data_IF_869917367381
#
_entry.id   IF_869917367381
#
_cell.length_a   1.000
_cell.length_b   1.000
_cell.length_c   1.000
_cell.angle_alpha   90.00
_cell.angle_beta   90.00
_cell.angle_gamma   90.00
#
_symmetry.space_group_name_H-M   'P 1'
#
loop_
_entity.id
_entity.type
_entity.pdbx_description
1 polymer ?
#
# COMPACT_ATOMS: atom_id res chain seq x y z
N UNK A 1 20.04 26.50 35.05
CA UNK A 1 20.34 27.51 35.55
C UNK A 1 18.90 29.02 35.14
N UNK A 2 18.02 28.72 34.18
CA UNK A 2 16.95 29.23 34.35
C UNK A 2 15.79 29.57 35.55
N UNK A 3 15.53 27.80 35.78
CA UNK A 3 14.68 27.75 36.44
C UNK A 3 15.23 27.98 38.19
N UNK A 4 16.51 27.71 38.45
CA UNK A 4 17.28 27.93 39.65
C UNK A 4 16.33 29.66 40.44
N UNK A 5 16.81 30.05 39.38
CA UNK A 5 16.84 31.94 39.53
C UNK A 5 15.28 32.00 39.82
N UNK A 6 14.02 31.43 39.37
CA UNK A 6 12.72 31.65 39.34
C UNK A 6 12.37 31.10 41.40
N UNK A 7 13.11 30.07 41.46
CA UNK A 7 12.92 29.58 42.87
C UNK A 7 13.46 30.73 43.86
N UNK A 8 14.35 31.17 43.73
CA UNK A 8 15.13 31.58 44.21
C UNK A 8 14.43 33.46 44.42
N UNK A 9 14.25 33.89 43.58
CA UNK A 9 13.27 35.34 43.74
C UNK A 9 11.77 35.06 44.48
N UNK A 10 11.67 33.95 44.10
CA UNK A 10 9.91 33.68 45.05
C UNK A 10 10.25 33.44 46.56
N UNK A 11 11.98 33.05 46.86
CA UNK A 11 12.18 32.73 48.18
C UNK A 11 12.20 34.15 48.93
N UNK A 12 12.68 34.78 48.45
CA UNK A 12 13.19 36.41 48.63
C UNK A 12 11.84 37.08 49.05
N UNK A 13 10.76 36.76 48.06
CA UNK A 13 9.74 37.58 48.02
C UNK A 13 9.06 36.80 49.30
N UNK A 14 9.02 35.68 49.38
CA UNK A 14 7.92 35.40 50.69
C UNK A 14 9.03 35.91 51.86
N UNK A 15 10.13 35.92 51.98
CA UNK A 15 10.98 35.97 53.28
C UNK A 15 11.09 37.66 53.66
N UNK A 16 10.56 38.62 52.03
CA UNK A 16 10.21 39.87 52.83
C UNK A 16 9.16 40.68 53.05
N UNK A 17 8.07 40.12 52.75
CA UNK A 17 6.51 39.85 52.68
C UNK A 17 6.30 39.41 54.51
N UNK A 18 7.36 38.17 54.87
CA UNK A 18 7.17 38.25 56.07
C UNK A 18 7.60 38.67 57.03
N UNK A 19 8.61 39.25 56.81
CA UNK A 19 9.44 40.54 57.28
C UNK A 19 8.74 41.81 57.84
N UNK A 20 8.08 41.94 56.46
CA UNK A 20 7.39 43.44 56.48
C UNK A 20 5.91 43.06 57.43
N UNK A 21 5.80 42.08 57.93
CA UNK A 21 4.22 41.68 58.45
C UNK A 21 4.73 41.51 60.12
N UNK A 22 6.76 41.23 60.33
CA UNK A 22 6.90 41.47 61.72
C UNK A 22 7.37 42.72 62.16
N UNK A 23 7.45 43.41 61.26
CA UNK A 23 7.77 44.73 61.78
C UNK A 23 7.11 45.51 61.78
N UNK A 24 6.00 45.57 61.03
CA UNK A 24 4.12 46.26 61.04
C UNK A 24 3.33 46.06 62.39
N UNK A 25 3.57 44.50 63.25
CA UNK A 25 3.24 44.71 64.05
C UNK A 25 3.94 44.81 65.46
N UNK A 26 5.25 45.07 65.44
CA UNK A 26 6.07 45.55 66.09
C UNK A 26 5.95 47.37 66.33
N UNK A 27 5.96 47.57 65.28
CA UNK A 27 5.49 49.46 65.19
C UNK A 27 4.09 49.49 65.81
N UNK A 28 3.10 48.51 65.43
CA UNK A 28 2.14 49.12 65.74
C UNK A 28 1.92 48.93 67.52
N UNK A 29 2.64 48.13 68.16
CA UNK A 29 2.42 47.83 69.75
C UNK A 29 3.79 48.80 70.23
N UNK A 30 4.64 49.89 69.54
CA UNK A 30 5.41 51.14 70.10
C UNK A 30 3.89 52.19 69.94
N UNK A 31 3.15 52.50 68.60
CA UNK A 31 2.95 53.54 68.60
C UNK A 31 1.05 53.79 69.27
N UNK A 32 0.78 52.91 69.30
CA UNK A 32 -0.73 52.76 69.79
C UNK A 32 -0.71 51.93 71.22
N UNK A 33 -1.80 53.08 71.76
CA UNK A 33 -1.96 52.90 73.40
C UNK A 33 -2.72 51.79 73.28
N UNK A 34 -2.55 51.01 74.88
CA UNK A 34 -3.00 49.70 75.12
C UNK A 34 -4.59 49.84 74.39
N UNK A 35 -5.32 51.24 75.62
CA UNK A 35 -7.00 51.21 75.12
C UNK A 35 -7.44 50.88 73.74
N UNK A 36 -6.72 51.07 73.02
CA UNK A 36 -7.48 51.75 71.29
C UNK A 36 -6.76 50.41 70.39
N UNK A 37 -6.08 49.55 70.84
CA UNK A 37 -5.72 48.50 70.05
C UNK A 37 -6.77 47.50 69.54
N UNK A 38 -7.60 47.61 69.98
CA UNK A 38 -9.20 46.77 69.83
C UNK A 38 -9.87 47.18 68.78
N UNK A 39 -10.10 48.34 68.41
CA UNK A 39 -10.48 49.52 67.27
C UNK A 39 -9.12 49.27 66.38
N UNK A 40 -8.09 49.38 66.51
CA UNK A 40 -6.85 48.68 65.45
C UNK A 40 -7.24 47.41 64.67
N UNK A 41 -7.05 46.72 65.92
CA UNK A 41 -7.30 45.17 65.13
C UNK A 41 -8.72 44.74 64.44
N UNK A 42 -10.21 45.76 64.86
CA UNK A 42 -11.17 45.13 64.22
C UNK A 42 -11.03 45.95 62.60
N UNK A 43 -10.51 46.94 62.15
CA UNK A 43 -10.10 47.49 61.27
C UNK A 43 -8.98 46.59 60.09
N UNK A 44 -8.19 45.30 60.95
CA UNK A 44 -7.33 44.71 60.36
C UNK A 44 -8.52 43.03 59.95
N UNK A 45 -9.36 42.80 60.98
CA UNK A 45 -10.12 42.09 60.75
C UNK A 45 -10.85 42.56 59.53
N UNK A 46 -11.39 43.64 58.73
CA UNK A 46 -12.44 43.68 58.03
C UNK A 46 -11.14 43.55 56.61
N UNK A 47 -10.17 43.89 56.58
CA UNK A 47 -8.98 43.54 55.78
C UNK A 47 -8.32 42.16 55.35
N UNK A 48 -8.39 41.96 56.26
CA UNK A 48 -7.95 40.19 56.30
C UNK A 48 -9.11 39.18 55.81
N UNK A 49 -10.32 39.61 56.17
CA UNK A 49 -11.33 39.22 55.30
C UNK A 49 -11.20 39.19 53.67
N UNK A 50 -11.07 40.78 53.41
CA UNK A 50 -11.28 41.17 52.13
C UNK A 50 -10.33 40.04 51.46
N UNK A 51 -8.69 40.30 51.96
CA UNK A 51 -7.40 39.47 51.33
C UNK A 51 -8.23 37.49 51.12
N UNK A 52 -8.58 37.32 52.11
CA UNK A 52 -8.90 36.12 52.48
C UNK A 52 -9.47 35.44 51.30
N UNK A 53 -10.99 36.58 50.98
CA UNK A 53 -12.09 36.69 49.53
C UNK A 53 -10.97 36.55 48.37
N UNK A 54 -9.91 37.68 47.75
CA UNK A 54 -8.88 37.91 47.24
C UNK A 54 -8.42 36.32 46.86
N UNK A 55 -7.90 36.67 47.86
CA UNK A 55 -6.64 35.09 47.47
C UNK A 55 -7.62 34.06 47.28
N UNK A 56 -9.06 33.30 47.83
CA UNK A 56 -9.58 32.40 47.33
C UNK A 56 -10.25 33.11 45.74
N UNK A 57 -10.61 34.16 45.11
CA UNK A 57 -10.78 34.44 43.97
C UNK A 57 -9.83 34.46 42.98
N UNK A 58 -7.85 34.58 43.28
CA UNK A 58 -7.29 34.71 42.66
C UNK A 58 -7.06 32.73 42.07
N UNK A 59 -7.36 31.88 43.33
CA UNK A 59 -7.10 30.22 43.62
C UNK A 59 -8.05 29.81 42.66
N UNK A 60 -9.87 30.46 42.64
CA UNK A 60 -10.64 30.00 42.06
C UNK A 60 -10.03 30.30 40.50
N UNK A 61 -9.92 31.94 40.01
CA UNK A 61 -9.15 31.78 38.62
C UNK A 61 -8.30 31.19 38.43
N UNK A 62 -7.15 30.90 39.10
CA UNK A 62 -6.27 29.79 38.63
C UNK A 62 -6.44 28.48 37.96
N UNK A 63 -7.88 28.14 39.09
CA UNK A 63 -8.16 26.92 38.85
C UNK A 63 -8.80 26.51 37.40
N UNK A 64 -9.58 27.54 37.33
CA UNK A 64 -9.92 27.90 35.74
C UNK A 64 -8.99 27.96 34.70
N UNK A 65 -7.92 28.48 34.82
CA UNK A 65 -6.33 28.84 34.40
C UNK A 65 -6.26 27.06 33.78
N UNK A 66 -6.15 26.49 34.66
CA UNK A 66 -5.77 25.33 34.50
C UNK A 66 -6.47 23.98 34.25
N UNK A 67 -7.57 24.61 33.93
CA UNK A 67 -8.59 23.45 33.72
C UNK A 67 -8.40 23.62 31.79
N UNK A 68 -8.26 25.32 31.17
CA UNK A 68 -8.25 25.70 30.05
C UNK A 68 -6.79 24.85 29.20
N UNK A 69 -5.99 24.92 30.42
CA UNK A 69 -4.41 24.02 29.55
C UNK A 69 -5.06 22.84 29.67
N UNK A 70 -5.52 22.26 30.58
CA UNK A 70 -5.64 20.67 30.73
C UNK A 70 -6.37 20.44 29.07
N UNK A 71 -7.25 21.48 29.05
CA UNK A 71 -7.90 21.05 27.81
C UNK A 71 -7.47 21.36 26.27
N UNK A 72 -6.38 22.37 26.61
CA UNK A 72 -5.87 22.52 25.37
C UNK A 72 -5.01 21.36 25.25
N UNK A 73 -3.96 21.05 25.94
CA UNK A 73 -3.09 19.72 26.05
C UNK A 73 -3.51 18.44 25.76
N UNK A 74 -5.09 18.06 26.32
CA UNK A 74 -5.97 17.19 25.56
C UNK A 74 -6.04 17.12 24.32
N UNK A 75 -5.95 18.61 23.56
CA UNK A 75 -6.17 18.40 22.30
C UNK A 75 -5.59 18.46 21.77
N UNK A 76 -4.01 18.71 21.91
CA UNK A 76 -3.23 18.68 20.98
C UNK A 76 -2.37 16.78 21.29
N UNK A 77 -2.53 16.59 22.60
CA UNK A 77 -2.18 14.91 22.06
C UNK A 77 -3.33 14.45 21.58
N UNK A 78 -4.43 14.26 21.07
CA UNK A 78 -5.18 14.15 20.35
C UNK A 78 -4.90 14.29 18.68
N UNK A 79 -4.68 15.61 18.55
CA UNK A 79 -3.47 15.68 17.38
C UNK A 79 -2.55 15.19 16.79
N UNK A 80 -1.91 15.34 17.99
CA UNK A 80 -0.55 14.40 17.83
C UNK A 80 -0.56 12.72 17.18
N UNK A 81 -1.60 12.06 17.67
CA UNK A 81 -1.94 10.87 17.92
C UNK A 81 -2.48 10.40 16.52
N UNK A 82 -2.90 11.42 15.75
CA UNK A 82 -3.69 11.38 14.49
C UNK A 82 -2.55 11.95 13.39
N UNK A 83 -1.97 12.45 13.66
CA UNK A 83 -0.50 12.59 13.29
C UNK A 83 0.64 11.35 12.87
N UNK A 84 0.43 10.90 13.70
CA UNK A 84 1.30 9.67 13.97
C UNK A 84 0.82 8.44 13.59
N UNK A 85 -0.53 8.26 14.07
CA UNK A 85 -0.84 7.14 12.77
C UNK A 85 -0.90 7.57 11.09
N UNK A 86 -1.08 8.92 10.63
CA UNK A 86 -0.58 8.85 9.40
C UNK A 86 0.56 8.55 8.84
N UNK A 87 1.29 9.03 9.95
CA UNK A 87 2.94 8.82 9.48
C UNK A 87 3.56 7.13 9.93
N UNK A 88 2.73 6.72 10.55
CA UNK A 88 2.82 5.28 10.37
C UNK A 88 2.55 4.60 9.55
N UNK A 89 1.17 4.82 9.01
CA UNK A 89 0.26 4.77 7.99
C UNK A 89 1.57 4.66 6.34
N UNK A 90 2.02 5.68 6.30
CA UNK A 90 3.03 6.09 5.25
C UNK A 90 4.19 5.40 5.02
N UNK A 91 4.69 5.12 6.05
CA UNK A 91 6.14 4.73 6.64
C UNK A 91 6.08 2.92 6.26
N UNK A 92 4.74 2.54 6.52
CA UNK A 92 4.37 0.85 6.18
C UNK A 92 4.28 1.20 4.60
N UNK A 93 3.25 2.14 4.20
CA UNK A 93 3.25 2.09 3.27
C UNK A 93 4.40 2.14 2.27
N UNK A 94 5.44 2.90 2.38
CA UNK A 94 6.56 2.73 1.60
C UNK A 94 7.65 1.60 1.66
N UNK A 95 7.50 1.50 3.15
CA UNK A 95 8.05 -0.19 3.09
C UNK A 95 7.54 -0.75 1.99
N UNK A 96 6.56 -1.39 2.40
CA UNK A 96 5.97 -1.92 1.26
C UNK A 96 6.21 -1.69 0.12
N UNK A 97 5.96 -0.92 -0.56
CA UNK A 97 6.38 -0.48 -1.94
C UNK A 97 8.15 -0.40 -2.21
N UNK A 98 9.09 -0.69 -1.12
CA UNK A 98 10.35 -0.85 -1.41
C UNK A 98 10.53 -2.40 -1.10
N UNK A 99 9.60 -3.23 -0.81
CA UNK A 99 9.19 -4.60 -0.68
C UNK A 99 9.30 -5.16 -1.98
N UNK A 100 7.98 -4.70 -2.49
CA UNK A 100 7.75 -4.65 -3.83
C UNK A 100 8.78 -4.58 -5.22
N UNK A 101 9.79 -3.63 -4.96
CA UNK A 101 10.42 -3.41 -5.72
C UNK A 101 11.71 -4.65 -5.77
N UNK A 102 11.82 -5.24 -4.76
CA UNK A 102 12.64 -5.78 -4.19
C UNK A 102 12.50 -7.66 -4.42
N UNK A 103 11.57 -7.58 -4.41
CA UNK A 103 10.97 -9.03 -4.55
C UNK A 103 10.54 -8.95 -6.24
N UNK A 104 10.38 -8.20 -6.87
CA UNK A 104 10.18 -7.63 -8.75
C UNK A 104 11.66 -7.82 -9.25
N UNK A 105 13.01 -7.28 -8.88
CA UNK A 105 14.40 -7.50 -8.88
C UNK A 105 14.82 -9.19 -8.23
N UNK A 106 14.81 -10.21 -7.29
CA UNK A 106 14.62 -10.68 -6.71
C UNK A 106 14.23 -12.42 -7.96
N UNK A 107 13.24 -12.13 -8.80
CA UNK A 107 12.32 -13.27 -9.67
C UNK A 107 14.07 -13.36 -10.51
N UNK A 108 14.11 -14.82 -10.54
CA UNK A 108 14.58 -15.52 -11.07
C UNK A 108 14.21 -17.01 -11.81
N UNK A 109 14.34 -17.31 -13.20
CA UNK A 109 14.40 -18.76 -13.75
C UNK A 109 14.60 -18.83 -14.76
N UNK A 110 14.64 -19.87 -15.29
CA UNK A 110 15.48 -20.33 -16.56
C UNK A 110 13.92 -21.10 -17.57
N UNK A 111 13.96 -20.77 -18.97
CA UNK A 111 12.76 -20.50 -19.42
C UNK A 111 13.35 -21.74 -20.53
N UNK A 112 12.56 -22.66 -20.81
CA UNK A 112 12.93 -23.92 -22.24
C UNK A 112 12.31 -23.62 -22.68
N UNK A 113 12.63 -23.61 -24.18
CA UNK A 113 12.23 -23.76 -25.62
C UNK A 113 12.84 -24.73 -26.44
N UNK A 114 12.31 -25.22 -27.41
CA UNK A 114 12.90 -25.95 -28.21
C UNK A 114 13.33 -25.36 -29.69
N UNK A 115 14.63 -25.32 -29.76
CA UNK A 115 15.59 -24.00 -31.16
C UNK A 115 15.38 -24.87 -32.23
N UNK A 116 15.59 -26.59 -32.28
CA UNK A 116 15.97 -26.96 -33.33
C UNK A 116 15.02 -28.60 -33.49
N UNK A 117 14.69 -29.79 -34.26
CA UNK A 117 14.16 -30.59 -34.15
C UNK A 117 14.53 -31.50 -32.68
N UNK A 118 15.72 -31.21 -32.33
CA UNK A 118 16.62 -32.07 -31.21
C UNK A 118 17.50 -31.29 -30.18
N UNK A 119 17.00 -29.96 -30.06
CA UNK A 119 17.82 -29.33 -29.13
C UNK A 119 17.30 -27.99 -28.52
N UNK A 120 17.85 -27.90 -27.22
CA UNK A 120 16.75 -26.36 -26.71
C UNK A 120 17.74 -25.12 -26.44
N UNK A 121 16.81 -24.62 -26.15
CA UNK A 121 17.57 -23.18 -25.68
C UNK A 121 17.21 -22.98 -24.29
N UNK A 122 17.86 -22.11 -23.80
CA UNK A 122 17.21 -21.69 -22.59
C UNK A 122 17.69 -20.16 -22.58
N UNK A 123 16.82 -19.58 -21.64
CA UNK A 123 16.44 -18.35 -21.72
C UNK A 123 16.57 -17.70 -20.50
N UNK A 124 17.54 -17.25 -19.57
CA UNK A 124 17.45 -16.92 -18.35
C UNK A 124 16.83 -15.63 -17.94
N UNK A 125 15.82 -15.34 -17.53
CA UNK A 125 15.57 -14.09 -16.91
C UNK A 125 15.08 -13.61 -15.59
N UNK A 126 15.90 -12.87 -15.24
CA UNK A 126 15.88 -12.03 -13.77
C UNK A 126 15.24 -10.85 -13.94
N UNK A 127 14.75 -10.48 -12.33
CA UNK A 127 13.82 -9.20 -12.58
C UNK A 127 13.02 -8.94 -13.05
N UNK A 128 12.92 -7.76 -13.73
CA UNK A 128 12.14 -7.31 -15.01
C UNK A 128 12.26 -8.23 -16.03
N UNK A 129 13.42 -8.52 -16.28
CA UNK A 129 13.36 -9.75 -17.82
C UNK A 129 12.11 -10.34 -17.76
N UNK A 130 11.50 -11.17 -16.65
CA UNK A 130 10.64 -12.17 -16.38
C UNK A 130 9.44 -11.65 -16.96
N UNK A 131 9.03 -10.26 -16.48
CA UNK A 131 7.49 -9.75 -17.12
C UNK A 131 7.48 -9.69 -18.48
N UNK A 132 8.90 -8.99 -19.29
CA UNK A 132 8.85 -9.18 -20.73
C UNK A 132 8.54 -10.24 -21.56
N UNK A 133 9.07 -11.39 -20.68
CA UNK A 133 9.20 -12.82 -21.24
C UNK A 133 7.48 -13.47 -21.17
N UNK A 134 7.56 -12.89 -20.03
CA UNK A 134 5.95 -13.68 -19.92
C UNK A 134 4.68 -13.35 -21.30
N UNK A 135 4.70 -12.28 -21.78
CA UNK A 135 4.14 -11.66 -23.05
C UNK A 135 4.29 -12.92 -24.19
N UNK A 136 5.72 -13.23 -24.21
CA UNK A 136 6.01 -14.37 -25.18
C UNK A 136 5.53 -15.40 -24.90
N UNK A 137 5.63 -16.02 -23.91
CA UNK A 137 5.14 -17.28 -23.21
C UNK A 137 3.27 -17.22 -23.08
N UNK A 138 3.17 -16.30 -23.10
CA UNK A 138 1.16 -16.61 -22.95
C UNK A 138 1.23 -16.74 -24.52
N UNK A 139 1.66 -15.47 -25.72
CA UNK A 139 1.29 -16.42 -27.12
C UNK A 139 2.17 -17.40 -27.46
N UNK A 140 3.09 -18.37 -27.12
CA UNK A 140 3.49 -19.38 -27.16
C UNK A 140 2.52 -20.46 -27.03
N UNK A 141 1.64 -20.07 -25.76
CA UNK A 141 0.72 -21.15 -25.25
C UNK A 141 -0.44 -20.71 -26.54
N UNK A 142 -1.01 -19.89 -26.53
CA UNK A 142 -2.08 -19.53 -27.40
C UNK A 142 -1.65 -20.15 -28.92
N UNK A 143 -0.86 -19.81 -29.31
CA UNK A 143 -0.29 -20.23 -30.74
C UNK A 143 -0.02 -22.24 -30.94
N UNK A 144 0.04 -22.73 -29.72
CA UNK A 144 -0.06 -24.41 -29.54
C UNK A 144 -1.59 -24.17 -29.46
N UNK A 145 -2.15 -24.22 -28.92
CA UNK A 145 -3.78 -24.50 -28.39
C UNK A 145 -4.68 -24.14 -30.24
N UNK A 146 -3.96 -23.08 -30.67
CA UNK A 146 -4.70 -22.59 -32.38
C UNK A 146 -4.05 -23.74 -33.12
N UNK A 147 -3.22 -24.18 -32.99
CA UNK A 147 -2.84 -25.81 -34.09
C UNK A 147 -3.34 -26.63 -34.24
N UNK A 148 -3.84 -27.13 -35.48
CA UNK A 148 -4.71 -28.48 -35.28
C UNK A 148 -4.25 -29.56 -34.61
N UNK A 149 -4.81 -30.17 -33.59
CA UNK A 149 -4.93 -31.20 -32.91
C UNK A 149 -4.05 -32.69 -33.23
N UNK A 150 -4.45 -32.69 -34.74
CA UNK A 150 -4.25 -34.25 -35.52
C UNK A 150 -2.82 -34.67 -35.07
N UNK A 151 -1.72 -33.75 -35.22
CA UNK A 151 -0.52 -33.58 -35.12
C UNK A 151 -0.01 -34.21 -33.68
N UNK A 152 -0.86 -33.87 -32.27
CA UNK A 152 -0.73 -34.18 -30.93
C UNK A 152 -0.84 -35.58 -30.53
N UNK A 153 -2.13 -36.47 -31.34
CA UNK A 153 -2.44 -37.98 -30.99
C UNK A 153 -1.00 -39.19 -31.81
N UNK A 154 -0.01 -38.50 -32.85
CA UNK A 154 1.02 -39.17 -33.24
C UNK A 154 2.22 -38.86 -32.28
N UNK A 155 2.23 -37.92 -31.33
CA UNK A 155 3.79 -37.50 -30.28
C UNK A 155 3.77 -38.22 -29.29
N UNK A 156 4.58 -38.90 -28.91
CA UNK A 156 5.04 -39.82 -28.15
C UNK A 156 6.66 -39.42 -27.58
N UNK A 157 6.94 -39.51 -26.37
CA UNK A 157 7.90 -39.37 -25.95
C UNK A 157 9.72 -40.19 -26.90
N UNK A 158 8.76 -41.36 -26.97
CA UNK A 158 10.34 -42.08 -28.04
C UNK A 158 10.13 -41.25 -29.24
N UNK A 159 9.08 -40.32 -29.82
CA UNK A 159 9.45 -39.90 -31.09
C UNK A 159 10.23 -39.05 -31.16
N UNK A 160 11.24 -38.59 -29.64
CA UNK A 160 12.49 -37.65 -29.69
C UNK A 160 13.29 -38.28 -30.14
N UNK A 161 13.86 -39.36 -30.51
CA UNK A 161 14.57 -40.55 -30.85
C UNK A 161 14.28 -40.94 -31.97
N UNK A 162 13.52 -41.02 -32.73
CA UNK A 162 12.97 -42.07 -34.09
C UNK A 162 14.39 -41.92 -35.12
N UNK A 163 14.45 -40.62 -36.18
CA UNK A 163 15.26 -40.97 -37.09
C UNK A 163 16.23 -39.46 -37.16
N UNK A 164 17.33 -38.97 -37.44
CA UNK A 164 17.88 -37.65 -37.65
C UNK A 164 16.90 -37.70 -39.53
N UNK A 165 16.31 -36.32 -39.57
CA UNK A 165 15.97 -36.08 -41.10
C UNK A 165 16.68 -36.42 -41.74
N UNK A 166 15.87 -36.56 -43.23
CA UNK A 166 17.13 -37.24 -44.40
C UNK A 166 16.74 -35.37 -45.68
N UNK A 167 15.83 -34.87 -45.30
CA UNK A 167 15.70 -33.54 -45.96
C UNK A 167 15.57 -32.35 -45.22
N UNK A 168 16.16 -31.16 -45.38
CA UNK A 168 15.78 -29.58 -44.74
C UNK A 168 13.70 -29.95 -45.18
N UNK A 169 13.06 -30.29 -45.36
CA UNK A 169 11.57 -30.23 -45.61
C UNK A 169 11.14 -31.21 -44.18
N UNK A 170 11.65 -32.09 -44.07
CA UNK A 170 11.67 -33.55 -42.81
C UNK A 170 11.84 -32.61 -41.59
N UNK A 171 13.44 -32.29 -41.70
CA UNK A 171 13.23 -31.33 -40.53
C UNK A 171 12.81 -30.32 -39.84
N UNK A 172 12.13 -29.03 -40.89
CA UNK A 172 11.02 -28.59 -41.01
C UNK A 172 9.78 -28.87 -40.19
N UNK A 173 9.33 -30.17 -40.73
CA UNK A 173 8.01 -30.63 -40.43
C UNK A 173 8.27 -31.23 -38.85
N UNK A 174 8.92 -32.00 -38.30
CA UNK A 174 9.50 -32.35 -37.61
C UNK A 174 9.92 -31.59 -36.19
N UNK A 175 10.29 -30.23 -37.04
CA UNK A 175 10.51 -29.59 -35.65
C UNK A 175 9.33 -28.81 -35.45
N UNK A 176 8.14 -28.36 -36.57
CA UNK A 176 7.13 -27.82 -36.02
C UNK A 176 6.11 -28.70 -35.27
N UNK A 177 5.94 -30.11 -35.65
CA UNK A 177 5.72 -31.08 -34.69
C UNK A 177 5.77 -31.41 -33.17
N UNK A 178 7.35 -31.63 -33.25
CA UNK A 178 7.67 -31.64 -31.80
C UNK A 178 8.00 -30.14 -30.99
N UNK A 179 7.85 -28.81 -31.50
CA UNK A 179 7.92 -27.74 -30.78
C UNK A 179 6.49 -27.37 -30.22
N UNK A 180 5.07 -27.89 -30.96
CA UNK A 180 3.95 -27.84 -30.45
C UNK A 180 4.05 -28.75 -29.30
N UNK A 181 3.99 -30.14 -29.90
CA UNK A 181 4.16 -30.99 -28.17
C UNK A 181 4.78 -30.87 -27.19
N UNK A 182 5.83 -29.70 -27.64
CA UNK A 182 6.85 -29.57 -26.13
C UNK A 182 6.58 -28.52 -25.65
N UNK A 183 5.89 -27.98 -25.87
CA UNK A 183 4.84 -26.65 -25.47
C UNK A 183 3.93 -27.24 -24.79
N UNK A 184 3.00 -27.77 -25.32
CA UNK A 184 2.02 -28.60 -24.83
C UNK A 184 2.18 -28.94 -23.32
N UNK A 185 3.11 -30.42 -23.69
CA UNK A 185 3.77 -30.97 -22.35
C UNK A 185 4.82 -29.97 -21.20
N UNK A 186 4.94 -28.77 -21.79
CA UNK A 186 5.81 -27.80 -20.97
C UNK A 186 4.25 -26.58 -19.84
N UNK A 187 3.91 -27.06 -20.41
CA UNK A 187 2.68 -26.14 -19.54
C UNK A 187 1.48 -27.19 -19.29
N UNK A 188 1.76 -28.77 -19.10
CA UNK A 188 0.64 -29.36 -18.58
C UNK A 188 -1.07 -29.25 -19.27
N UNK A 189 -0.61 -29.12 -20.49
CA UNK A 189 -1.82 -29.24 -21.17
C UNK A 189 -1.96 -30.48 -22.47
N UNK A 190 -3.15 -31.19 -21.58
CA UNK A 190 -3.56 -32.43 -22.23
C UNK A 190 -5.30 -32.47 -23.26
N UNK A 191 -5.04 -33.72 -24.02
CA UNK A 191 -6.22 -33.73 -24.89
C UNK A 191 -7.41 -32.75 -24.56
N UNK A 192 -7.72 -32.91 -23.18
CA UNK A 192 -9.24 -32.48 -22.54
C UNK A 192 -9.36 -30.99 -22.55
N UNK A 193 -8.17 -30.23 -22.02
CA UNK A 193 -7.71 -29.47 -22.13
C UNK A 193 -7.51 -28.50 -23.19
N UNK A 194 -6.76 -28.86 -24.33
CA UNK A 194 -7.02 -28.56 -25.78
C UNK A 194 -8.68 -28.46 -26.30
N UNK A 195 -8.84 -29.80 -25.96
CA UNK A 195 -10.63 -30.04 -26.85
C UNK A 195 -11.73 -28.89 -26.07
N UNK A 196 -11.23 -28.35 -24.71
CA UNK A 196 -12.12 -27.61 -23.67
C UNK A 196 -11.58 -25.86 -24.68
N UNK A 197 -10.53 -25.64 -24.85
CA UNK A 197 -9.60 -24.43 -25.32
C UNK A 197 -10.61 -24.34 -26.39
N UNK A 198 -10.74 -25.25 -27.47
CA UNK A 198 -11.86 -24.93 -28.79
C UNK A 198 -12.74 -24.35 -28.32
N UNK A 199 -13.38 -24.59 -27.46
CA UNK A 199 -14.45 -23.73 -26.90
C UNK A 199 -14.71 -22.35 -26.42
N UNK A 200 -13.92 -22.24 -26.01
CA UNK A 200 -13.97 -21.02 -24.93
C UNK A 200 -13.98 -19.29 -25.80
N UNK A 201 -14.78 -18.52 -25.12
CA UNK A 201 -14.58 -17.03 -26.18
C UNK A 201 -13.14 -16.80 -25.80
N UNK A 202 -12.78 -15.53 -26.70
CA UNK A 202 -11.51 -14.75 -26.08
C UNK A 202 -11.28 -14.66 -25.29
N UNK A 203 -11.85 -14.14 -24.14
CA UNK A 203 -11.97 -14.03 -22.66
C UNK A 203 -11.13 -15.05 -21.53
N UNK A 204 -12.10 -16.02 -22.26
CA UNK A 204 -11.97 -17.35 -21.18
C UNK A 204 -10.85 -18.38 -21.69
N UNK A 205 -10.34 -18.04 -23.33
CA UNK A 205 -9.64 -18.78 -23.94
C UNK A 205 -8.19 -17.96 -23.26
N UNK A 206 -7.86 -16.39 -23.13
CA UNK A 206 -6.00 -15.78 -22.08
C UNK A 206 -6.83 -16.16 -21.02
N UNK A 207 -7.61 -16.08 -20.32
CA UNK A 207 -7.27 -16.78 -18.47
C UNK A 207 -7.28 -18.10 -18.80
N UNK A 208 -7.47 -18.90 -19.48
CA UNK A 208 -7.30 -20.27 -19.50
C UNK A 208 -5.75 -20.24 -19.86
N UNK A 209 -5.32 -19.68 -21.04
CA UNK A 209 -3.85 -19.66 -20.86
C UNK A 209 -3.04 -19.37 -19.96
N UNK A 210 -3.62 -18.23 -19.33
CA UNK A 210 -3.14 -17.45 -18.13
C UNK A 210 -2.89 -18.31 -17.01
N UNK A 211 -3.83 -19.42 -16.90
CA UNK A 211 -3.62 -20.33 -15.47
C UNK A 211 -2.40 -21.05 -16.00
N UNK A 212 -2.59 -22.20 -17.10
CA UNK A 212 -2.02 -22.85 -17.72
C UNK A 212 -0.07 -22.04 -17.14
N UNK A 213 0.11 -20.80 -17.34
CA UNK A 213 1.15 -20.06 -17.52
C UNK A 213 1.52 -20.05 -16.07
N UNK A 214 0.66 -19.46 -15.19
CA UNK A 214 0.54 -19.41 -13.70
C UNK A 214 0.90 -20.85 -12.57
N UNK A 215 -0.10 -21.95 -13.44
CA UNK A 215 0.70 -23.14 -12.76
C UNK A 215 2.37 -23.31 -12.94
N UNK A 216 2.96 -23.04 -13.88
CA UNK A 216 4.05 -23.23 -14.49
C UNK A 216 5.22 -22.28 -13.32
N UNK A 217 4.89 -21.30 -13.31
CA UNK A 217 5.79 -20.16 -12.61
C UNK A 217 5.15 -19.61 -11.75
N UNK A 218 4.04 -20.05 -11.01
CA UNK A 218 3.62 -20.03 -9.60
C UNK A 218 4.41 -20.05 -8.74
N UNK A 219 6.15 -20.55 -8.53
CA UNK A 219 6.84 -20.79 -8.02
C UNK A 219 7.64 -19.61 -7.83
N UNK A 220 7.79 -19.02 -8.81
CA UNK A 220 8.60 -17.46 -9.56
C UNK A 220 8.30 -16.36 -9.11
N UNK A 221 7.08 -16.24 -9.44
CA UNK A 221 6.35 -14.71 -9.34
C UNK A 221 4.89 -15.00 -8.20
N UNK A 222 4.48 -15.63 -7.67
CA UNK A 222 3.10 -15.94 -7.18
C UNK A 222 3.28 -14.70 -6.01
N UNK A 223 4.56 -15.02 -5.25
CA UNK A 223 4.75 -13.97 -4.73
C UNK A 223 4.53 -12.38 -4.73
N UNK A 224 4.82 -12.15 -5.64
CA UNK A 224 4.93 -10.72 -6.48
C UNK A 224 3.70 -9.83 -6.34
N UNK A 225 2.65 -11.15 -7.25
CA UNK A 225 1.30 -10.50 -7.25
C UNK A 225 0.29 -10.90 -5.84
N UNK A 226 0.68 -11.66 -5.04
CA UNK A 226 0.40 -11.50 -3.89
C UNK A 226 0.61 -10.65 -2.81
N UNK A 227 1.72 -9.97 -2.69
CA UNK A 227 2.11 -8.96 -2.58
C UNK A 227 1.70 -7.59 -3.27
N UNK A 228 1.47 -7.37 -4.57
CA UNK A 228 0.78 -6.33 -4.19
C UNK A 228 -0.91 -6.38 -4.22
N UNK A 229 -1.75 -7.09 -4.37
CA UNK A 229 -2.98 -7.56 -3.95
C UNK A 229 -2.73 -7.31 -2.22
N UNK A 230 -1.92 -7.25 -1.10
CA UNK A 230 -2.05 -7.07 0.24
C UNK A 230 -1.34 -5.56 0.36
N UNK A 231 -0.38 -4.72 -0.56
CA UNK A 231 -0.60 -3.85 -0.70
C UNK A 231 -1.60 -2.32 -0.93
N UNK A 232 -2.61 -3.31 -2.22
CA UNK A 232 -3.58 -2.82 -2.12
C UNK A 232 -5.10 -3.11 -1.07
N UNK A 233 -5.06 -4.18 -1.04
CA UNK A 233 -5.72 -4.48 0.71
C UNK A 233 -5.25 -3.78 1.93
N UNK A 234 -4.28 -3.37 2.23
CA UNK A 234 -3.72 -2.55 3.64
C UNK A 234 -4.41 -1.10 3.11
N UNK A 235 -4.05 -0.10 1.97
CA UNK A 235 -4.43 0.75 1.29
C UNK A 235 -6.25 0.38 1.51
N UNK A 236 -6.78 -0.41 1.39
CA UNK A 236 -8.28 -0.61 1.22
C UNK A 236 -9.15 -0.56 2.17
N UNK A 237 -8.55 -1.41 3.82
CA UNK A 237 -8.60 -1.34 4.87
C UNK A 237 -8.18 -0.43 5.68
N UNK A 238 -7.31 0.33 5.49
CA UNK A 238 -6.86 1.77 6.39
C UNK A 238 -7.37 3.07 5.63
N UNK A 239 -8.07 2.93 4.33
CA UNK A 239 -9.06 4.24 4.08
C UNK A 239 -10.23 3.57 4.76
N UNK A 240 -10.82 2.81 4.80
CA UNK A 240 -12.16 2.65 5.23
C UNK A 240 -12.09 2.61 7.01
N UNK A 241 -11.33 2.24 7.50
CA UNK A 241 -10.71 2.55 9.05
C UNK A 241 -10.85 4.49 9.32
N UNK A 242 -10.07 4.99 8.32
CA UNK A 242 -10.17 6.51 8.22
C UNK A 242 -11.45 6.68 7.81
N UNK A 243 -12.24 6.60 6.84
CA UNK A 243 -13.78 7.44 6.67
C UNK A 243 -14.59 6.48 7.56
N UNK A 244 -14.34 5.38 8.96
CA UNK A 244 -15.20 5.31 9.54
C UNK A 244 -15.27 6.03 10.70
N UNK A 245 -14.29 7.12 10.86
CA UNK A 245 -14.04 8.16 11.93
C UNK A 245 -15.17 9.36 11.54
N UNK A 246 -14.79 9.27 10.04
CA UNK A 246 -15.99 10.55 9.68
C UNK A 246 -17.35 10.56 9.11
N UNK A 247 -18.38 11.65 10.02
CA UNK A 247 -19.51 11.67 9.78
C UNK A 247 -19.54 12.26 8.14
N UNK A 248 -19.05 13.42 7.49
CA UNK A 248 -19.32 14.32 6.75
C UNK A 248 -19.12 13.51 5.07
N UNK A 249 -20.22 13.96 3.85
CA UNK A 249 -19.87 12.65 3.20
C UNK A 249 -18.39 13.78 2.09
N UNK A 250 -18.18 15.44 2.34
CA UNK A 250 -17.15 15.55 1.61
C UNK A 250 -15.77 14.99 1.90
N UNK A 251 -15.66 15.19 3.59
CA UNK A 251 -15.01 14.65 4.40
C UNK A 251 -14.06 13.04 3.67
N UNK A 252 -15.32 12.22 3.47
CA UNK A 252 -15.12 11.11 3.15
C UNK A 252 -14.36 10.90 1.54
N UNK A 253 -15.05 11.66 0.76
CA UNK A 253 -14.42 11.66 -0.52
C UNK A 253 -12.94 12.17 -0.64
N UNK A 254 -12.45 13.26 0.15
CA UNK A 254 -11.04 13.43 0.53
C UNK A 254 -10.64 12.87 1.03
N UNK A 255 -11.00 11.92 1.31
CA UNK A 255 -9.91 10.49 2.04
C UNK A 255 -9.85 9.29 0.89
N UNK A 256 -10.98 8.97 0.39
CA UNK A 256 -11.13 8.10 -0.86
C UNK A 256 -9.79 8.74 -2.13
N UNK A 257 -9.95 10.02 -2.18
CA UNK A 257 -8.92 11.18 -3.29
C UNK A 257 -7.23 10.21 -2.57
N UNK A 258 -7.34 10.71 -1.33
CA UNK A 258 -6.07 10.41 -0.73
C UNK A 258 -5.62 8.84 -0.73
N UNK A 259 -6.43 8.25 -0.19
CA UNK A 259 -6.00 6.70 -0.71
C UNK A 259 -6.14 5.97 -2.23
N UNK A 260 -6.73 6.72 -3.02
CA UNK A 260 -6.45 6.62 -4.38
C UNK A 260 -5.20 6.89 -4.88
N UNK A 261 -4.65 8.16 -4.41
CA UNK A 261 -3.38 8.41 -4.88
C UNK A 261 -2.32 7.44 -4.46
N UNK A 262 -2.40 6.71 -2.99
CA UNK A 262 -1.43 6.03 -2.64
C UNK A 262 -1.58 4.91 -3.23
N UNK A 263 -2.60 4.30 -4.15
CA UNK A 263 -2.48 3.18 -5.00
C UNK A 263 -2.42 3.48 -6.23
N UNK A 264 -2.24 4.82 -6.72
CA UNK A 264 -1.62 5.53 -7.98
C UNK A 264 -0.25 5.07 -7.95
N UNK A 265 0.51 5.31 -6.57
CA UNK A 265 1.84 5.02 -6.41
C UNK A 265 2.09 3.50 -7.16
N UNK A 266 1.61 2.76 -6.47
CA UNK A 266 1.78 1.41 -6.59
C UNK A 266 2.19 1.36 -8.38
N UNK A 267 0.84 1.52 -8.89
CA UNK A 267 1.16 1.35 -10.14
C UNK A 267 2.24 1.88 -10.94
N UNK A 268 2.37 3.54 -10.55
CA UNK A 268 3.74 4.13 -10.99
C UNK A 268 5.08 3.77 -11.25
N UNK A 269 4.84 2.82 -9.38
CA UNK A 269 6.36 1.84 -9.60
C UNK A 269 6.50 0.77 -10.23
N UNK A 270 5.47 0.42 -11.33
CA UNK A 270 5.66 -1.12 -12.11
C UNK A 270 5.86 -0.41 -13.45
N UNK A 271 6.61 -1.17 -14.29
CA UNK A 271 7.20 -1.28 -15.50
C UNK A 271 5.81 -1.87 -16.28
N UNK A 272 5.62 -1.70 -17.79
CA UNK A 272 4.48 -1.63 -18.64
C UNK A 272 4.12 -2.97 -18.53
N UNK A 273 5.16 -3.92 -18.81
CA UNK A 273 5.23 -5.57 -18.88
C UNK A 273 5.23 -5.75 -17.66
N UNK A 274 5.25 -5.32 -15.97
CA UNK A 274 4.50 -5.71 -14.97
C UNK A 274 2.85 -5.37 -14.83
N UNK A 275 2.82 -4.40 -15.30
CA UNK A 275 0.96 -3.84 -15.52
C UNK A 275 0.48 -5.08 -16.50
N UNK A 276 1.12 -5.07 -17.60
CA UNK A 276 0.63 -6.22 -18.49
C UNK A 276 0.36 -7.38 -17.74
N UNK A 277 1.31 -7.98 -17.06
CA UNK A 277 1.14 -9.24 -16.65
C UNK A 277 0.06 -9.14 -15.34
N UNK A 278 -0.21 -7.90 -14.44
CA UNK A 278 -1.10 -7.89 -13.52
C UNK A 278 -2.99 -7.56 -14.37
N UNK A 279 -2.84 -6.83 -15.41
CA UNK A 279 -4.01 -7.79 -16.27
C UNK A 279 -4.20 -8.88 -16.39
N UNK A 280 -3.50 -9.66 -16.90
CA UNK A 280 -3.88 -11.09 -16.93
C UNK A 280 -4.33 -11.94 -15.79
N UNK A 281 -2.99 -11.61 -14.33
CA UNK A 281 -3.29 -12.00 -13.24
C UNK A 281 -4.65 -11.86 -12.31
N UNK A 282 -5.09 -10.54 -12.62
CA UNK A 282 -6.28 -9.84 -12.65
C UNK A 282 -7.54 -11.08 -13.07
N UNK A 283 -7.94 -11.39 -14.19
CA UNK A 283 -8.71 -12.17 -14.86
C UNK A 283 -8.70 -13.79 -13.94
N UNK A 284 -7.57 -14.57 -13.31
CA UNK A 284 -7.79 -15.58 -12.95
C UNK A 284 -8.20 -15.19 -11.08
N UNK A 285 -7.85 -13.99 -10.67
CA UNK A 285 -8.11 -13.69 -9.04
C UNK A 285 -9.47 -12.70 -8.78
N UNK A 286 -10.44 -13.14 -8.34
CA UNK A 286 -11.18 -11.89 -7.95
C UNK A 286 -11.02 -10.82 -6.74
N UNK A 287 -10.66 -11.08 -6.09
CA UNK A 287 -10.34 -10.65 -4.90
C UNK A 287 -9.66 -9.27 -5.47
N UNK A 288 -8.35 -10.06 -6.19
CA UNK A 288 -7.03 -8.76 -6.75
C UNK A 288 -8.35 -8.04 -8.10
N UNK A 289 -8.89 -8.39 -8.70
CA UNK A 289 -9.56 -7.54 -9.64
C UNK A 289 -10.54 -6.71 -9.29
N UNK A 290 -10.93 -6.88 -8.15
CA UNK A 290 -11.86 -5.83 -6.77
C UNK A 290 -10.99 -4.53 -6.70
N UNK A 291 -9.99 -4.92 -6.37
CA UNK A 291 -8.62 -3.62 -5.81
C UNK A 291 -8.67 -3.01 -7.08
N UNK A 292 -8.01 -3.41 -7.93
CA UNK A 292 -7.84 -3.28 -9.32
C UNK A 292 -8.99 -2.30 -9.78
N UNK A 293 -9.99 -2.57 -9.77
CA UNK A 293 -10.87 -1.63 -10.17
C UNK A 293 -11.52 -0.66 -9.59
N UNK A 294 -11.11 -0.91 -7.77
CA UNK A 294 -11.92 0.27 -7.14
C UNK A 294 -10.51 1.70 -7.17
N UNK A 295 -9.42 0.87 -7.39
CA UNK A 295 -8.11 2.15 -7.78
C UNK A 295 -7.72 2.37 -8.80
N UNK A 296 -8.43 1.76 -10.18
CA UNK A 296 -8.02 1.53 -10.95
C UNK A 296 -6.19 1.53 -11.50
N UNK A 297 -5.89 0.97 -10.52
CA UNK A 297 -4.26 0.53 -10.73
C UNK A 297 -3.75 0.10 -11.76
N UNK A 298 -4.53 0.18 -12.94
CA UNK A 298 -3.81 0.03 -14.38
C UNK A 298 -3.89 1.05 -15.51
N UNK A 299 -4.17 2.20 -14.45
CA UNK A 299 -4.48 3.30 -15.98
C UNK A 299 -3.38 3.55 -16.59
N UNK A 300 -1.72 3.13 -16.24
CA UNK A 300 -0.75 3.47 -17.22
C UNK A 300 -0.95 2.47 -18.18
N UNK A 301 -1.28 1.41 -18.09
CA UNK A 301 -1.77 0.49 -19.44
C UNK A 301 -2.41 0.53 -20.49
N UNK A 302 -1.52 0.78 -21.70
CA UNK A 302 -2.19 1.20 -23.01
C UNK A 302 -3.08 -0.42 -23.57
N UNK A 303 -3.82 -0.43 -24.31
CA UNK A 303 -5.08 -1.60 -24.59
C UNK A 303 -4.21 -2.30 -25.84
N UNK A 304 -3.08 -1.06 -26.36
CA UNK A 304 -2.20 -1.43 -27.64
C UNK A 304 -0.88 -3.05 -26.63
N UNK A 305 -0.76 -3.13 -25.39
CA UNK A 305 0.35 -3.39 -24.99
C UNK A 305 -0.23 -4.40 -24.25
N UNK A 306 -1.92 -4.89 -24.53
CA UNK A 306 -2.16 -6.26 -24.41
C UNK A 306 -1.47 -7.30 -25.73
N UNK A 307 -2.11 -8.85 -25.05
CA UNK A 307 -1.84 -9.87 -26.14
C UNK A 307 -2.48 -9.29 -27.55
N UNK A 308 -3.66 -8.83 -27.15
CA UNK A 308 -4.57 -8.56 -27.77
C UNK A 308 -5.77 -7.42 -27.35
N UNK A 309 -5.86 -6.55 -28.39
CA UNK A 309 -6.44 -5.29 -28.18
C UNK A 309 -7.90 -5.54 -27.23
N UNK A 310 -8.53 -6.58 -28.50
CA UNK A 310 -9.92 -6.93 -28.15
C UNK A 310 -10.16 -7.47 -26.20
N UNK A 311 -8.81 -8.20 -25.30
CA UNK A 311 -9.10 -8.40 -24.25
C UNK A 311 -9.13 -7.43 -23.00
N UNK A 312 -9.28 -6.51 -23.82
CA UNK A 312 -9.60 -5.07 -23.05
C UNK A 312 -11.40 -5.20 -23.29
N UNK A 313 -12.57 -5.95 -23.03
CA UNK A 313 -13.74 -5.61 -22.45
C UNK A 313 -13.81 -6.58 -21.48
N UNK A 314 -13.18 -6.24 -20.35
CA UNK A 314 -13.41 -6.90 -18.80
C UNK A 314 -14.27 -5.72 -17.56
N UNK A 315 -15.05 -5.82 -17.28
CA UNK A 315 -16.21 -5.16 -16.93
C UNK A 315 -15.11 -4.86 -15.37
N UNK A 316 -15.46 -3.38 -15.71
CA UNK A 316 -14.53 -2.73 -14.58
C UNK A 316 -12.96 -1.65 -14.79
N UNK A 317 -12.52 -2.51 -15.92
CA UNK A 317 -11.33 -2.13 -16.29
C UNK A 317 -11.16 -1.30 -17.83
N UNK A 318 -10.86 -0.14 -17.97
CA UNK A 318 -11.18 0.54 -18.51
C UNK A 318 -9.45 1.46 -19.33
N UNK A 319 -9.04 0.36 -20.02
CA UNK A 319 -7.42 0.98 -20.42
C UNK A 319 -7.71 1.88 -21.70
N UNK A 320 -6.65 2.99 -21.24
CA UNK A 320 -6.84 4.11 -22.80
C UNK A 320 -5.90 3.17 -23.91
N UNK A 321 -5.96 3.83 -24.69
CA UNK A 321 -5.34 4.18 -26.07
C UNK A 321 -3.91 5.16 -26.01
N UNK A 322 -2.80 4.70 -26.59
CA UNK A 322 -1.37 5.69 -27.02
C UNK A 322 -2.31 6.73 -27.48
N UNK A 323 -2.83 6.74 -28.31
CA UNK A 323 -3.50 8.26 -28.66
C UNK A 323 -4.12 9.12 -28.44
N UNK A 324 -4.86 8.51 -27.11
CA UNK A 324 -5.74 9.20 -26.11
C UNK A 324 -5.16 9.79 -25.40
N UNK A 325 -3.60 9.64 -24.84
CA UNK A 325 -2.47 9.95 -23.78
C UNK A 325 -1.95 11.27 -24.74
N UNK A 326 -1.82 11.05 -26.25
CA UNK A 326 -0.99 11.73 -26.80
C UNK A 326 -1.63 12.91 -27.19
N UNK A 327 -2.62 13.17 -27.59
CA UNK A 327 -3.43 14.39 -27.80
C UNK A 327 -3.87 14.89 -26.74
#
# INVERSE_FOLDING_TARGET
MKEENGNLKFIILLLSISLIWVWSWIFIDILVPIEQRSNFGDKFGFINSLFSGLALAVIIYSIILQQKELNLQRKELSDTRQEFKDQNFQTTFFNLIKTQQQIANEISTTIVNLKSYNSYSYYETNGRTFFMRSKFELKRIEQALKFPFENFKEWDEYDEHLHAPESEWEENSLFKSRKLAYTLKYYNINNQDWDNAQKLNDLELIKFIYVKFFNKFSHVYGHYFRHIYHILLFIDKSEEEKKAQLIQADEKTKVENEFYQYANFVQAQMTTPELFLTFYNSLAFPKFKKLIVKYNSLENLQKEELIYKKHNNVEGINLKSREDILS
#
